data_IF_321441736960
#
_entry.id   IF_321441736960
#
_cell.length_a   1.000
_cell.length_b   1.000
_cell.length_c   1.000
_cell.angle_alpha   90.00
_cell.angle_beta   90.00
_cell.angle_gamma   90.00
#
_symmetry.space_group_name_H-M   'P 1'
#
loop_
_entity.id
_entity.type
_entity.pdbx_description
1 polymer ?
#
# COMPACT_ATOMS: atom_id res chain seq x y z
N UNK A 1 17.97 6.72 -14.87
CA UNK A 1 19.20 6.88 -14.01
C UNK A 1 19.07 6.02 -13.02
N UNK A 2 19.92 4.71 -12.62
CA UNK A 2 19.32 4.25 -11.87
C UNK A 2 19.81 4.31 -10.16
N UNK A 3 19.64 5.05 -8.88
CA UNK A 3 19.51 5.29 -7.93
C UNK A 3 20.17 4.41 -7.03
N UNK A 4 21.32 3.99 -6.51
CA UNK A 4 21.65 3.30 -5.36
C UNK A 4 21.41 3.32 -4.66
N UNK A 5 21.44 1.83 -3.98
CA UNK A 5 20.56 1.67 -2.69
C UNK A 5 21.57 2.02 -1.57
N UNK A 6 20.64 2.75 -0.45
CA UNK A 6 21.42 3.33 0.54
C UNK A 6 22.03 2.22 1.26
N UNK A 7 23.36 1.88 1.43
CA UNK A 7 23.52 0.63 2.42
C UNK A 7 23.97 1.29 4.01
N UNK A 8 23.76 2.41 4.42
CA UNK A 8 24.12 2.47 5.56
C UNK A 8 23.06 2.45 6.77
N UNK A 9 22.88 2.04 7.59
CA UNK A 9 22.22 1.97 9.03
C UNK A 9 21.37 2.97 9.51
N UNK A 10 21.26 4.30 8.45
CA UNK A 10 20.62 5.67 9.01
C UNK A 10 20.81 6.29 7.65
N UNK A 11 19.53 6.85 7.58
CA UNK A 11 19.27 8.05 6.34
C UNK A 11 19.90 9.20 6.80
N UNK A 12 21.02 9.82 6.38
CA UNK A 12 21.35 11.20 6.16
C UNK A 12 20.96 12.53 5.80
N UNK A 13 21.23 13.49 5.66
CA UNK A 13 20.20 14.62 5.31
C UNK A 13 20.62 15.06 3.75
N UNK A 14 21.88 14.53 3.10
CA UNK A 14 22.17 14.33 2.13
C UNK A 14 21.50 12.98 1.10
N UNK A 15 21.19 12.35 1.85
CA UNK A 15 20.12 10.70 1.47
C UNK A 15 18.60 11.36 1.16
N UNK A 16 18.25 11.80 2.24
CA UNK A 16 16.74 12.78 2.50
C UNK A 16 16.77 13.63 0.88
N UNK A 17 18.25 14.40 0.61
CA UNK A 17 17.32 15.53 -0.42
C UNK A 17 17.75 14.94 -1.73
N UNK A 18 18.51 14.23 -2.01
CA UNK A 18 18.31 13.14 -3.02
C UNK A 18 17.69 12.38 -3.27
N UNK A 19 16.56 11.56 -2.04
CA UNK A 19 15.16 11.14 -2.58
C UNK A 19 14.67 12.34 -3.05
N UNK A 20 14.45 13.39 -2.17
CA UNK A 20 13.26 14.53 -2.57
C UNK A 20 13.54 14.83 -4.16
N UNK A 21 14.89 15.13 -4.42
CA UNK A 21 14.78 15.93 -5.63
C UNK A 21 14.61 14.83 -6.89
N UNK A 22 14.94 14.08 -6.32
CA UNK A 22 14.58 12.47 -7.74
C UNK A 22 13.07 12.51 -7.73
N UNK A 23 11.74 12.54 -6.89
CA UNK A 23 10.78 12.62 -6.75
C UNK A 23 10.45 14.06 -7.54
N UNK A 24 11.11 14.79 -6.99
CA UNK A 24 10.33 16.30 -7.61
C UNK A 24 10.55 16.25 -9.20
N UNK A 25 11.55 15.30 -9.58
CA UNK A 25 11.95 15.04 -11.28
C UNK A 25 10.96 14.53 -11.91
N UNK A 26 10.50 13.53 -11.52
CA UNK A 26 9.26 12.52 -11.86
C UNK A 26 8.25 13.69 -11.04
N UNK A 27 7.45 14.21 -10.24
CA UNK A 27 6.64 14.40 -10.23
C UNK A 27 6.33 15.92 -11.31
N UNK A 28 7.49 16.51 -11.92
CA UNK A 28 7.60 17.01 -13.21
C UNK A 28 7.22 16.66 -14.43
N UNK A 29 7.34 15.40 -14.43
CA UNK A 29 7.01 14.45 -15.71
C UNK A 29 6.29 13.88 -15.78
N UNK A 30 5.38 13.23 -14.73
CA UNK A 30 4.16 12.84 -14.24
C UNK A 30 2.88 13.54 -14.76
N UNK A 31 2.74 12.43 -15.97
CA UNK A 31 1.25 12.86 -16.78
C UNK A 31 0.06 12.79 -15.93
N UNK A 32 0.28 11.88 -14.49
CA UNK A 32 -0.98 11.85 -14.07
C UNK A 32 -0.90 11.15 -12.27
N UNK A 33 -1.55 11.15 -11.36
CA UNK A 33 -1.16 10.75 -10.05
C UNK A 33 -0.98 8.98 -9.91
N UNK A 34 -1.48 8.52 -10.87
CA UNK A 34 -0.81 6.96 -10.82
C UNK A 34 0.04 6.64 -11.36
N UNK A 35 0.76 7.16 -12.32
CA UNK A 35 2.03 7.44 -12.63
C UNK A 35 3.45 7.87 -11.73
N UNK A 36 2.76 8.66 -11.11
CA UNK A 36 3.60 9.48 -10.22
C UNK A 36 3.75 8.30 -9.08
N UNK A 37 2.20 7.94 -8.65
CA UNK A 37 2.43 6.99 -7.55
C UNK A 37 3.44 5.27 -7.80
N UNK A 38 3.38 4.66 -8.91
CA UNK A 38 4.25 3.54 -9.19
C UNK A 38 5.10 4.09 -9.20
N UNK A 39 5.66 5.03 -9.53
CA UNK A 39 7.25 5.44 -9.79
C UNK A 39 7.67 5.82 -8.79
N UNK A 40 7.03 6.61 -7.25
CA UNK A 40 7.55 6.67 -6.24
C UNK A 40 7.31 5.92 -5.44
N UNK A 41 5.91 4.96 -4.79
CA UNK A 41 5.80 4.70 -3.67
C UNK A 41 5.04 3.03 -4.28
N UNK A 42 5.41 2.76 -5.21
CA UNK A 42 5.26 1.16 -5.88
C UNK A 42 5.93 0.31 -5.42
N UNK A 43 5.75 -0.70 -6.03
CA UNK A 43 6.63 -2.18 -5.03
C UNK A 43 7.88 -2.05 -5.95
N UNK A 44 8.05 -0.93 -6.97
CA UNK A 44 9.50 -0.91 -7.72
C UNK A 44 10.14 0.83 -7.92
N UNK A 45 8.89 1.08 -6.85
CA UNK A 45 9.55 2.78 -6.79
C UNK A 45 10.35 3.10 -6.27
N UNK A 46 11.07 4.54 -6.30
CA UNK A 46 11.79 5.14 -5.90
C UNK A 46 12.43 5.08 -4.82
N UNK A 47 11.18 4.82 -3.23
CA UNK A 47 11.62 4.69 -2.46
C UNK A 47 11.62 3.23 -1.49
N UNK A 48 11.22 2.34 -2.46
CA UNK A 48 11.25 0.76 -2.17
C UNK A 48 12.94 0.76 -2.72
N UNK A 49 13.97 1.07 -3.57
CA UNK A 49 15.32 1.16 -4.39
C UNK A 49 16.03 1.81 -3.64
N UNK A 50 15.56 2.61 -3.17
CA UNK A 50 16.62 3.90 -1.90
C UNK A 50 16.55 3.46 -0.84
N UNK A 51 15.34 3.26 -0.46
CA UNK A 51 15.31 2.74 1.51
C UNK A 51 15.03 1.00 1.13
N UNK A 52 15.89 0.27 1.20
CA UNK A 52 15.68 -1.19 1.21
C UNK A 52 15.01 -1.45 2.67
N UNK A 53 15.97 -1.02 3.92
CA UNK A 53 15.25 -1.56 5.05
C UNK A 53 14.16 -0.70 5.71
N UNK A 54 13.03 -1.20 6.47
CA UNK A 54 12.09 -1.02 6.83
C UNK A 54 12.43 0.21 7.88
N UNK A 55 13.44 0.10 8.83
CA UNK A 55 13.49 1.42 9.54
C UNK A 55 13.80 2.66 8.80
N UNK A 56 14.86 2.70 7.52
CA UNK A 56 14.87 3.77 7.04
C UNK A 56 13.75 4.06 6.58
N UNK A 57 12.89 3.49 5.76
CA UNK A 57 11.86 3.60 5.50
C UNK A 57 10.89 4.63 6.50
N UNK A 58 11.14 4.03 7.53
CA UNK A 58 10.35 4.53 8.95
C UNK A 58 10.98 6.12 9.50
N UNK A 59 12.49 6.11 8.96
CA UNK A 59 13.14 7.31 9.35
C UNK A 59 12.83 8.42 8.24
N UNK A 60 12.51 7.81 7.27
CA UNK A 60 12.04 9.01 6.00
C UNK A 60 10.76 9.41 5.95
N UNK A 61 9.89 8.69 6.35
CA UNK A 61 8.50 9.10 7.12
C UNK A 61 7.84 9.91 8.03
N UNK A 62 9.67 10.45 8.92
CA UNK A 62 9.12 11.52 9.36
C UNK A 62 9.79 12.76 9.14
N UNK A 63 10.12 12.49 8.04
CA UNK A 63 10.94 14.27 7.35
C UNK A 63 9.96 14.72 6.48
N UNK A 64 10.50 16.19 6.69
CA UNK A 64 9.43 17.14 5.68
C UNK A 64 9.20 16.71 4.10
N UNK A 65 10.44 16.46 3.95
CA UNK A 65 10.63 15.97 2.33
C UNK A 65 9.26 14.94 2.02
N UNK A 66 8.87 13.94 3.04
CA UNK A 66 8.28 12.98 2.64
C UNK A 66 6.88 13.29 2.62
N UNK A 67 6.69 14.78 3.60
CA UNK A 67 5.41 15.21 3.45
C UNK A 67 5.20 16.15 2.64
N UNK A 68 6.47 16.70 1.64
CA UNK A 68 6.10 17.60 0.60
C UNK A 68 6.09 16.87 -0.92
N UNK A 69 6.60 15.58 -0.62
CA UNK A 69 6.27 14.29 -1.28
C UNK A 69 4.93 13.79 -1.68
N UNK A 70 3.96 13.36 -0.74
CA UNK A 70 2.67 13.18 -0.45
C UNK A 70 2.30 14.82 -0.73
N UNK A 71 2.06 15.61 -1.07
CA UNK A 71 1.12 16.70 -1.32
C UNK A 71 1.46 16.92 -2.84
N UNK A 72 2.29 16.72 -3.09
CA UNK A 72 2.88 16.48 -4.74
C UNK A 72 1.60 15.31 -5.14
N UNK A 73 1.76 14.38 -4.64
CA UNK A 73 0.46 13.23 -5.23
C UNK A 73 -0.47 13.76 -5.02
N UNK A 74 -1.21 14.51 -4.00
CA UNK A 74 -2.48 15.16 -3.47
C UNK A 74 -2.70 16.33 -5.01
N UNK A 75 -1.83 16.76 -5.12
CA UNK A 75 -1.63 18.01 -6.47
C UNK A 75 -2.36 16.88 -7.25
N UNK A 76 -1.58 16.22 -7.98
CA UNK A 76 -1.40 15.38 -9.05
C UNK A 76 -2.88 14.88 -8.96
N UNK A 77 -3.48 14.44 -8.11
CA UNK A 77 -4.69 13.48 -8.22
C UNK A 77 -5.97 14.88 -8.21
N UNK A 78 -5.83 15.87 -7.92
CA UNK A 78 -6.62 17.41 -8.30
C UNK A 78 -6.52 17.44 -9.82
N UNK A 79 -5.35 17.62 -10.06
CA UNK A 79 -5.33 18.18 -11.73
C UNK A 79 -6.17 16.98 -12.68
N UNK A 80 -5.68 15.64 -12.20
CA UNK A 80 -5.56 14.58 -13.04
C UNK A 80 -7.06 14.23 -13.48
N UNK A 81 -7.69 14.12 -14.84
CA UNK A 81 -8.49 13.69 -15.61
C UNK A 81 -8.79 12.57 -15.06
N UNK A 82 -9.88 11.85 -16.03
CA UNK A 82 -10.02 10.57 -15.73
C UNK A 82 -9.20 9.21 -15.79
N UNK A 83 -8.81 8.80 -14.62
CA UNK A 83 -7.78 7.67 -14.17
C UNK A 83 -7.39 6.89 -15.62
N UNK A 84 -5.80 6.79 -16.06
CA UNK A 84 -5.61 5.82 -17.75
C UNK A 84 -6.00 4.72 -16.96
N UNK A 85 -6.52 4.04 -18.62
CA UNK A 85 -6.31 2.56 -18.56
C UNK A 85 -5.45 1.75 -18.02
N UNK A 86 -5.17 1.85 -16.24
CA UNK A 86 -4.76 0.99 -15.49
C UNK A 86 -5.92 -0.31 -15.45
N UNK A 87 -5.54 -1.31 -15.11
CA UNK A 87 -6.81 -2.50 -14.75
C UNK A 87 -7.22 -2.27 -13.37
N UNK A 88 -8.52 -1.65 -13.13
CA UNK A 88 -8.75 -1.94 -11.99
C UNK A 88 -9.20 -3.13 -11.59
N UNK A 89 -8.69 -3.37 -10.13
CA UNK A 89 -8.48 -4.45 -9.17
C UNK A 89 -9.45 -4.17 -8.09
N UNK A 90 -10.51 -4.79 -7.71
CA UNK A 90 -11.56 -4.65 -6.58
C UNK A 90 -11.09 -5.45 -5.40
N UNK A 91 -10.87 -4.50 -4.34
CA UNK A 91 -11.04 -5.45 -2.94
C UNK A 91 -12.19 -4.96 -2.19
N UNK A 92 -12.72 -6.24 -1.43
CA UNK A 92 -13.64 -6.20 -0.66
C UNK A 92 -13.34 -6.51 0.84
N UNK A 93 -13.12 -5.16 1.56
CA UNK A 93 -13.07 -4.75 2.91
C UNK A 93 -14.32 -5.42 3.69
N UNK A 94 -14.21 -6.02 4.75
CA UNK A 94 -14.82 -5.86 6.29
C UNK A 94 -14.55 -5.26 7.25
N UNK A 95 -15.36 -4.00 7.49
CA UNK A 95 -15.50 -3.15 8.38
C UNK A 95 -16.58 -3.09 9.44
N UNK A 96 -16.23 -2.46 10.73
CA UNK A 96 -17.21 -2.56 11.88
C UNK A 96 -18.29 -1.27 11.49
N UNK A 97 -19.48 -1.56 11.66
CA UNK A 97 -20.73 -0.44 11.28
C UNK A 97 -20.23 0.82 11.66
N UNK A 98 -19.75 0.62 12.73
CA UNK A 98 -19.32 2.29 13.22
C UNK A 98 -18.77 3.43 12.69
N UNK A 99 -17.48 1.47 11.99
CA UNK A 99 -16.07 2.97 11.29
C UNK A 99 -16.71 3.39 9.69
N UNK A 100 -17.82 2.16 9.21
CA UNK A 100 -18.61 2.94 8.09
C UNK A 100 -19.62 3.81 7.93
N UNK A 101 -20.05 4.22 9.19
CA UNK A 101 -21.03 5.00 9.71
C UNK A 101 -20.19 6.63 9.42
N UNK A 102 -18.65 6.26 9.89
CA UNK A 102 -18.50 7.45 10.10
C UNK A 102 -17.58 7.87 8.59
N UNK A 103 -17.11 6.90 8.25
CA UNK A 103 -16.53 7.29 6.86
C UNK A 103 -17.42 7.92 5.71
N UNK A 104 -18.20 7.26 6.30
CA UNK A 104 -19.83 7.70 5.14
C UNK A 104 -20.37 9.06 5.56
N UNK A 105 -20.07 9.30 7.20
CA UNK A 105 -20.28 11.12 7.32
C UNK A 105 -18.85 11.77 6.98
N UNK A 106 -17.97 11.40 6.78
CA UNK A 106 -16.46 12.01 6.20
C UNK A 106 -16.90 12.55 4.57
N UNK A 107 -17.41 11.67 3.95
CA UNK A 107 -17.44 11.73 2.48
C UNK A 107 -18.30 12.57 2.23
N UNK A 108 -19.21 12.54 3.41
CA UNK A 108 -20.57 13.38 2.71
C UNK A 108 -20.02 15.14 3.42
N UNK A 109 -19.26 15.10 4.20
CA UNK A 109 -18.71 16.45 4.74
C UNK A 109 -17.85 17.18 3.68
N UNK A 110 -17.71 15.87 2.88
CA UNK A 110 -16.07 16.62 1.60
C UNK A 110 -17.08 16.43 0.19
N UNK A 111 -17.91 16.12 0.51
CA UNK A 111 -18.87 16.15 -0.85
C UNK A 111 -18.23 14.84 -2.42
N UNK A 112 -18.11 13.94 -1.73
CA UNK A 112 -17.45 13.00 -2.68
C UNK A 112 -18.08 11.48 -2.26
N UNK A 113 -17.43 10.43 -3.25
CA UNK A 113 -18.39 9.03 -3.09
C UNK A 113 -17.28 8.26 -2.18
N UNK A 114 -17.86 7.51 -0.95
CA UNK A 114 -17.60 7.08 -0.43
C UNK A 114 -16.85 6.01 -0.66
N UNK A 115 -16.44 5.58 -1.68
CA UNK A 115 -15.52 5.17 -2.64
C UNK A 115 -14.05 5.73 -2.27
N UNK A 116 -14.79 7.19 -3.66
CA UNK A 116 -13.19 7.86 -3.69
C UNK A 116 -12.42 8.36 -2.23
N UNK A 117 -13.27 8.62 -1.04
CA UNK A 117 -13.22 8.98 -0.08
C UNK A 117 -12.11 7.73 0.87
N UNK A 118 -12.68 6.55 0.89
CA UNK A 118 -11.51 5.66 0.81
C UNK A 118 -10.27 5.41 0.53
N UNK A 119 -10.38 5.70 -0.79
CA UNK A 119 -9.27 5.48 -1.57
C UNK A 119 -8.16 7.05 -1.61
N UNK A 120 -8.89 8.05 -1.10
CA UNK A 120 -8.17 9.07 -0.69
C UNK A 120 -7.39 8.85 0.56
N UNK A 121 -8.36 7.98 1.48
CA UNK A 121 -7.48 8.25 2.72
C UNK A 121 -6.56 6.86 2.23
N UNK A 122 -6.47 5.91 1.82
CA UNK A 122 -5.78 5.02 1.65
C UNK A 122 -4.71 5.05 1.16
N UNK A 123 -4.81 5.94 0.27
CA UNK A 123 -3.29 6.66 -0.52
C UNK A 123 -2.83 8.03 0.28
N UNK A 124 -4.08 8.43 0.80
CA UNK A 124 -2.63 9.77 2.05
C UNK A 124 -1.73 9.05 3.08
N UNK A 125 -2.10 8.11 3.83
CA UNK A 125 -1.21 7.99 5.03
C UNK A 125 -1.56 6.67 5.36
N UNK A 126 -0.72 5.65 5.59
CA UNK A 126 -0.26 4.94 6.65
C UNK A 126 0.96 5.48 7.54
N UNK A 127 0.69 5.89 8.62
CA UNK A 127 1.22 5.93 9.17
C UNK A 127 2.18 4.26 10.01
N UNK A 128 3.60 4.11 9.66
CA UNK A 128 4.17 2.76 9.88
C UNK A 128 3.42 2.45 11.46
N UNK A 129 3.83 3.51 12.15
CA UNK A 129 3.02 3.06 13.41
C UNK A 129 1.79 2.60 13.84
N UNK A 130 0.96 2.65 12.90
CA UNK A 130 -0.22 1.52 12.64
C UNK A 130 0.04 0.42 12.88
N UNK A 131 0.72 -0.23 12.33
CA UNK A 131 0.89 -1.79 11.73
C UNK A 131 1.80 -2.48 12.92
N UNK A 132 2.66 -1.89 13.51
CA UNK A 132 3.60 -2.29 15.04
C UNK A 132 2.19 -3.05 16.23
N UNK A 133 2.36 -3.88 16.02
CA UNK A 133 1.79 -5.19 16.94
C UNK A 133 0.04 -5.61 16.80
N UNK A 134 0.33 -6.73 16.07
CA UNK A 134 -0.07 -8.61 16.60
C UNK A 134 0.37 -9.67 15.42
N UNK A 135 1.06 -10.06 15.85
CA UNK A 135 0.87 -11.92 15.43
C UNK A 135 -0.62 -12.18 15.73
N UNK A 136 -1.34 -12.21 14.44
CA UNK A 136 -2.61 -13.04 14.15
C UNK A 136 -1.88 -14.40 13.47
N UNK A 137 -1.77 -15.15 15.04
CA UNK A 137 -1.32 -16.81 14.70
C UNK A 137 -2.41 -17.13 13.84
N UNK A 138 -2.24 -17.26 12.18
CA UNK A 138 -3.42 -17.89 11.57
C UNK A 138 -3.26 -19.59 12.34
N UNK A 139 -4.49 -19.85 12.57
CA UNK A 139 -4.57 -20.97 13.04
C UNK A 139 -4.56 -22.62 11.39
N UNK A 140 -3.44 -23.08 11.79
CA UNK A 140 -2.67 -23.77 10.76
C UNK A 140 -4.05 -24.73 10.38
N UNK A 141 -4.81 -24.83 9.20
CA UNK A 141 -6.45 -25.55 9.07
C UNK A 141 -5.58 -26.65 8.44
N UNK A 142 -5.17 -27.86 9.34
CA UNK A 142 -4.83 -28.99 9.11
C UNK A 142 -6.15 -29.66 7.68
N UNK A 143 -5.63 -30.25 6.64
CA UNK A 143 -6.43 -30.78 6.02
C UNK A 143 -7.16 -31.92 6.78
N UNK A 144 -8.60 -31.73 6.48
CA UNK A 144 -9.01 -33.42 7.04
C UNK A 144 -8.36 -34.95 6.87
N UNK A 145 -8.30 -35.57 7.77
CA UNK A 145 -7.68 -37.11 7.34
C UNK A 145 -8.62 -37.68 6.74
N UNK A 146 -8.23 -38.27 5.85
CA UNK A 146 -9.18 -39.23 5.13
C UNK A 146 -9.50 -40.46 5.63
N UNK A 147 -10.45 -40.58 5.74
CA UNK A 147 -11.26 -41.38 6.22
C UNK A 147 -11.43 -43.07 5.85
N UNK A 148 -10.67 -43.75 6.71
CA UNK A 148 -10.76 -45.35 6.69
C UNK A 148 -11.38 -45.43 4.96
N UNK A 149 -10.93 -46.42 4.61
CA UNK A 149 -11.29 -46.92 3.18
C UNK A 149 -12.03 -48.02 4.15
N UNK A 150 -13.77 -48.31 3.50
CA UNK A 150 -14.18 -49.40 3.96
C UNK A 150 -13.90 -50.57 2.65
N UNK A 151 -13.52 -51.91 3.30
CA UNK A 151 -13.18 -53.06 2.52
C UNK A 151 -14.46 -53.48 2.02
N UNK A 152 -14.32 -53.41 0.60
CA UNK A 152 -15.04 -54.23 -0.32
C UNK A 152 -15.43 -55.46 -0.41
N UNK A 153 -16.65 -56.11 0.02
CA UNK A 153 -16.80 -57.51 0.19
C UNK A 153 -16.48 -58.35 -0.71
N UNK A 154 -15.34 -59.25 0.09
CA UNK A 154 -15.34 -60.73 -0.12
C UNK A 154 -16.28 -62.03 -0.85
N UNK A 155 -16.31 -61.70 -1.90
CA UNK A 155 -17.37 -62.58 -2.50
C UNK A 155 -16.50 -64.25 -2.44
N UNK A 156 -16.93 -65.28 -1.87
CA UNK A 156 -16.63 -66.71 -1.89
C UNK A 156 -17.45 -67.69 -2.45
N UNK A 157 -16.92 -68.18 -3.45
CA UNK A 157 -17.74 -69.34 -3.86
C UNK A 157 -18.31 -70.11 -3.29
N UNK A 158 -19.33 -71.28 -3.31
CA UNK A 158 -19.65 -71.92 -3.12
C UNK A 158 -19.77 -73.17 -4.46
#
# INVERSE_FOLDING_TARGET
MSMPAFSGNSLSAPDVQEIYRAAYEKFRQAANWVEFYREIFGVRGLLRQALPLPHQYHQFQQTQEYVEIQRMLAKLRQRSGPIPDEETKVITVRIPRSLYEALRKEAYDHQTSLNKYCISKLVQLLDSRIFSESEDTAPVMTPPEPLPHEPAPVSTPK
#
